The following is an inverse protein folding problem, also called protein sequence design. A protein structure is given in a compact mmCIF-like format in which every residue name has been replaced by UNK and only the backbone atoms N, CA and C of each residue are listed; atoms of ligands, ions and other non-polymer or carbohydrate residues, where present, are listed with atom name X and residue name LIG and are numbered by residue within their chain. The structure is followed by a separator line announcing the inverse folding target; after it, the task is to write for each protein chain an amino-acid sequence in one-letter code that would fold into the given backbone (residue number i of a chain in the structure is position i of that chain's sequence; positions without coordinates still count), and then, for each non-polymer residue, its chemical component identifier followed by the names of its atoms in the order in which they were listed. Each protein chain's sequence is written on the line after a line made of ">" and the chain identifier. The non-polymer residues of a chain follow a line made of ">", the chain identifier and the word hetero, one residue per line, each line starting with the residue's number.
data_IF_730090364020
#
_entry.id   IF_730090364020
#
_cell.length_a   1.000
_cell.length_b   1.000
_cell.length_c   1.000
_cell.angle_alpha   90.00
_cell.angle_beta   90.00
_cell.angle_gamma   90.00
#
_symmetry.space_group_name_H-M   'P 1'
#
loop_
_entity.id
_entity.type
_entity.pdbx_description
1 polymer ?
#
# COMPACT_ATOMS: atom_id res chain seq x y z
N UNK A 1 -5.61 4.78 -19.29
CA UNK A 1 -4.83 4.57 -17.92
C UNK A 1 -4.26 6.16 -17.62
N UNK A 2 -4.67 7.03 -17.06
CA UNK A 2 -4.29 8.15 -16.70
C UNK A 2 -2.84 8.09 -15.89
N UNK A 3 -1.96 8.59 -16.16
CA UNK A 3 -0.54 8.94 -15.80
C UNK A 3 -0.75 9.21 -14.17
N UNK A 4 -0.25 8.16 -13.03
CA UNK A 4 -0.12 8.16 -11.50
C UNK A 4 0.35 9.56 -11.16
N UNK A 5 1.01 10.14 -12.30
CA UNK A 5 2.22 11.55 -12.01
C UNK A 5 0.78 12.80 -12.39
N UNK A 6 0.00 12.43 -13.36
CA UNK A 6 -1.16 13.71 -13.86
C UNK A 6 -1.98 14.40 -13.03
N UNK A 7 -2.21 13.92 -11.39
CA UNK A 7 -3.20 14.12 -10.63
C UNK A 7 -2.92 15.65 -10.17
N UNK A 8 -3.66 16.69 -10.29
CA UNK A 8 -3.66 17.93 -9.17
C UNK A 8 -2.73 17.76 -7.59
N UNK A 9 -3.31 16.88 -7.26
CA UNK A 9 -2.26 17.07 -5.64
C UNK A 9 -1.08 16.81 -6.08
N UNK A 10 -0.94 15.74 -6.70
CA UNK A 10 0.67 15.74 -7.20
C UNK A 10 1.60 16.77 -7.48
N UNK A 11 0.75 17.35 -8.17
CA UNK A 11 1.17 18.59 -9.27
C UNK A 11 1.23 20.18 -8.59
N UNK A 12 0.88 20.66 -7.51
CA UNK A 12 0.42 21.24 -6.07
C UNK A 12 1.91 20.76 -5.11
N UNK A 13 2.00 19.53 -4.60
CA UNK A 13 3.18 19.16 -4.05
C UNK A 13 4.18 19.96 -4.72
N UNK A 14 4.06 18.61 -6.01
CA UNK A 14 5.53 19.64 -6.92
C UNK A 14 5.79 20.73 -7.28
N UNK A 15 5.11 21.70 -7.29
CA UNK A 15 4.87 23.09 -7.31
C UNK A 15 5.83 23.65 -5.85
N UNK A 16 4.97 23.13 -4.84
CA UNK A 16 5.50 23.67 -3.48
C UNK A 16 6.85 23.43 -3.23
N UNK A 17 7.18 22.24 -3.52
CA UNK A 17 8.56 21.71 -3.99
C UNK A 17 9.74 22.70 -4.68
N UNK A 18 9.37 23.38 -5.46
CA UNK A 18 10.23 23.94 -6.42
C UNK A 18 9.78 25.26 -5.79
N UNK A 19 9.01 26.17 -5.28
CA UNK A 19 8.94 27.02 -4.26
C UNK A 19 9.80 27.02 -3.01
N UNK A 20 10.02 26.19 -2.49
CA UNK A 20 10.65 25.78 -0.70
C UNK A 20 12.05 25.66 -1.54
N UNK A 21 12.55 24.90 -2.26
CA UNK A 21 13.74 24.80 -2.98
C UNK A 21 14.24 26.32 -3.34
N UNK A 22 13.73 26.95 -3.51
CA UNK A 22 14.17 28.43 -4.37
C UNK A 22 14.05 28.99 -5.55
N UNK A 23 12.52 28.34 -6.01
CA UNK A 23 11.85 28.83 -7.58
C UNK A 23 12.39 28.01 -8.42
N UNK A 24 11.62 28.57 -9.56
CA UNK A 24 11.67 27.94 -10.72
C UNK A 24 13.33 27.78 -11.65
N UNK A 25 13.70 29.18 -10.73
CA UNK A 25 15.55 29.15 -11.52
C UNK A 25 16.43 27.97 -10.75
N UNK A 26 16.80 28.32 -9.33
CA UNK A 26 17.48 27.02 -8.54
C UNK A 26 17.00 25.67 -8.74
N UNK A 27 15.91 25.43 -9.11
CA UNK A 27 15.45 23.88 -9.45
C UNK A 27 15.98 23.17 -10.42
N UNK A 28 15.51 24.15 -11.91
CA UNK A 28 16.22 23.51 -13.05
C UNK A 28 17.62 23.55 -13.04
N UNK A 29 18.65 24.60 -11.89
CA UNK A 29 19.92 24.11 -12.20
C UNK A 29 20.18 22.67 -11.60
N UNK A 30 19.59 23.21 -10.52
CA UNK A 30 19.75 21.49 -9.78
C UNK A 30 19.33 20.01 -10.53
N UNK A 31 18.24 20.51 -10.83
CA UNK A 31 17.45 19.21 -11.43
C UNK A 31 18.08 18.82 -13.14
N UNK A 32 19.14 20.11 -13.84
CA UNK A 32 19.60 19.79 -14.74
C UNK A 32 18.97 19.77 -16.01
N UNK A 33 17.74 20.97 -15.89
CA UNK A 33 16.78 20.70 -16.93
C UNK A 33 16.31 22.12 -17.10
N UNK A 34 15.12 22.47 -18.22
CA UNK A 34 15.02 24.02 -18.65
C UNK A 34 13.55 24.56 -17.34
N UNK A 35 14.11 25.93 -17.22
CA UNK A 35 12.56 26.41 -16.30
C UNK A 35 11.60 26.08 -17.12
N UNK A 36 11.29 25.67 -18.36
CA UNK A 36 10.15 25.48 -19.18
C UNK A 36 9.75 23.96 -19.03
N UNK A 37 10.66 23.29 -18.75
CA UNK A 37 10.33 21.66 -18.64
C UNK A 37 9.71 21.63 -16.84
N UNK A 38 9.94 22.33 -16.07
CA UNK A 38 9.40 22.48 -14.59
C UNK A 38 8.02 22.96 -14.95
N UNK A 39 7.43 24.37 -15.93
CA UNK A 39 6.69 24.74 -15.53
C UNK A 39 5.89 24.33 -16.48
N UNK A 40 5.75 23.28 -17.57
CA UNK A 40 5.44 22.63 -18.13
C UNK A 40 4.36 21.45 -16.98
N UNK A 41 5.50 20.58 -16.66
CA UNK A 41 5.12 19.51 -14.98
C UNK A 41 4.41 20.24 -14.08
N UNK A 42 4.79 21.78 -14.10
CA UNK A 42 3.37 22.02 -12.50
C UNK A 42 1.98 22.30 -12.96
N UNK A 43 1.95 22.49 -14.84
CA UNK A 43 0.69 23.01 -15.15
C UNK A 43 0.16 21.89 -16.33
N UNK A 44 0.53 20.76 -16.13
CA UNK A 44 -0.38 19.68 -16.69
C UNK A 44 0.45 19.33 -17.91
N UNK A 45 1.23 19.85 -18.94
CA UNK A 45 1.77 19.52 -20.21
C UNK A 45 2.94 18.18 -20.07
N UNK A 46 3.22 18.39 -19.21
CA UNK A 46 4.43 17.34 -19.00
C UNK A 46 3.88 16.63 -17.92
N UNK A 47 4.77 15.44 -18.07
CA UNK A 47 4.67 14.48 -16.80
C UNK A 47 5.80 14.48 -15.55
N UNK A 48 5.65 14.35 -14.78
CA UNK A 48 6.52 14.51 -13.39
C UNK A 48 7.09 13.03 -13.33
N UNK A 49 8.60 13.03 -13.54
CA UNK A 49 8.99 11.52 -12.72
C UNK A 49 9.33 11.81 -11.85
N UNK A 50 10.07 10.50 -11.22
CA UNK A 50 10.82 10.48 -10.12
C UNK A 50 11.67 11.10 -9.61
N UNK A 51 12.70 10.95 -10.62
CA UNK A 51 13.94 11.69 -11.08
C UNK A 51 14.07 13.35 -10.58
N UNK A 52 12.80 14.07 -11.19
CA UNK A 52 12.67 15.16 -10.76
C UNK A 52 11.61 15.94 -9.02
N UNK A 53 10.98 14.47 -9.08
CA UNK A 53 10.45 15.31 -7.67
C UNK A 53 11.14 14.52 -6.64
N UNK A 54 11.72 13.13 -6.45
CA UNK A 54 12.27 12.80 -5.61
C UNK A 54 13.72 13.36 -4.91
N UNK A 55 14.61 14.31 -6.37
CA UNK A 55 15.33 14.67 -6.34
C UNK A 55 15.32 16.39 -5.13
N UNK A 56 13.82 16.76 -5.45
CA UNK A 56 13.62 17.86 -4.72
C UNK A 56 13.32 17.95 -3.48
N UNK A 57 12.47 16.52 -2.98
CA UNK A 57 12.30 16.31 -1.84
C UNK A 57 13.22 15.87 -0.76
N UNK A 58 14.24 15.30 -1.35
CA UNK A 58 15.60 14.90 -0.85
C UNK A 58 16.35 16.11 0.11
N UNK A 59 16.37 17.07 -1.23
CA UNK A 59 16.69 18.49 -1.37
C UNK A 59 16.48 19.38 -0.02
N UNK A 60 14.71 19.08 -0.26
CA UNK A 60 14.17 20.19 0.89
C UNK A 60 13.78 19.72 2.35
N UNK A 61 14.35 18.05 2.28
CA UNK A 61 14.51 17.42 3.05
C UNK A 61 12.88 17.20 3.97
N UNK A 62 11.92 16.68 2.66
CA UNK A 62 10.61 16.56 3.12
C UNK A 62 9.85 15.81 1.69
N UNK A 63 8.98 14.79 2.27
CA UNK A 63 8.60 13.89 1.11
C UNK A 63 7.20 13.60 0.89
N UNK A 64 6.37 14.65 0.39
CA UNK A 64 5.05 14.78 0.66
C UNK A 64 4.80 13.91 -0.47
N UNK A 65 5.03 13.75 -1.80
CA UNK A 65 4.63 12.67 -3.06
C UNK A 65 4.71 11.62 -2.49
N UNK A 66 5.67 11.49 -2.07
CA UNK A 66 5.90 9.94 -1.68
C UNK A 66 5.26 9.76 -0.56
N UNK A 67 5.22 10.72 0.44
CA UNK A 67 3.77 9.90 1.60
C UNK A 67 2.67 10.03 1.00
N UNK A 68 2.72 10.91 -0.20
CA UNK A 68 0.98 10.45 -0.96
C UNK A 68 0.60 8.88 -1.63
N UNK A 69 1.97 8.71 -1.87
CA UNK A 69 2.12 7.30 -3.05
C UNK A 69 2.13 6.46 -1.87
N UNK A 70 2.90 6.15 -0.74
CA UNK A 70 2.44 5.26 0.26
C UNK A 70 1.60 5.06 0.60
N UNK A 71 0.81 6.42 1.15
CA UNK A 71 -1.06 6.88 1.78
C UNK A 71 -1.50 5.52 0.55
N UNK A 72 -1.93 5.72 -0.45
CA UNK A 72 -2.46 4.93 -1.47
C UNK A 72 -2.05 3.51 -0.96
N UNK A 73 -0.68 2.85 -0.58
CA UNK A 73 -0.58 1.67 -0.47
C UNK A 73 -1.53 1.30 0.42
N UNK A 74 -1.43 2.10 1.81
CA UNK A 74 -1.93 1.52 3.26
C UNK A 74 -3.73 1.60 2.80
N UNK A 75 -4.33 2.74 2.11
CA UNK A 75 -5.41 2.55 1.48
C UNK A 75 -5.94 1.56 0.60
N UNK A 76 -5.15 1.35 -0.48
CA UNK A 76 -5.52 0.12 -1.17
C UNK A 76 -5.02 -1.11 -0.42
N UNK A 77 -4.61 -1.39 0.91
CA UNK A 77 -3.79 -2.63 1.32
C UNK A 77 -4.90 -3.68 1.89
N UNK A 78 -5.83 -2.58 3.13
CA UNK A 78 -6.45 -3.32 3.97
C UNK A 78 -7.20 -4.05 3.99
N UNK A 79 -8.24 -3.72 2.76
CA UNK A 79 -9.82 -4.47 2.50
C UNK A 79 -9.03 -5.73 1.93
N UNK A 80 -8.11 -5.97 0.97
CA UNK A 80 -7.47 -6.63 0.30
C UNK A 80 -6.47 -7.51 0.93
N UNK A 81 -5.85 -7.12 2.00
CA UNK A 81 -4.95 -8.17 2.94
C UNK A 81 -6.03 -9.04 3.70
N UNK A 82 -7.28 -8.51 4.19
CA UNK A 82 -8.19 -8.84 5.35
C UNK A 82 -8.93 -9.99 4.53
N UNK A 83 -9.22 -9.72 3.23
CA UNK A 83 -10.03 -10.75 2.04
C UNK A 83 -9.30 -11.79 1.99
N UNK A 84 -7.89 -11.58 1.49
CA UNK A 84 -6.67 -12.85 1.55
C UNK A 84 -6.73 -13.43 2.50
N UNK A 85 -6.36 -13.05 3.77
CA UNK A 85 -6.36 -13.84 5.28
C UNK A 85 -7.55 -14.65 5.02
N UNK A 86 -8.63 -14.06 5.23
CA UNK A 86 -10.18 -14.62 5.39
C UNK A 86 -9.80 -16.02 4.57
N UNK A 87 -10.06 -15.94 2.90
CA UNK A 87 -9.59 -16.94 1.91
C UNK A 87 -8.38 -17.49 2.86
N UNK A 88 -7.57 -17.79 3.13
CA UNK A 88 -6.60 -18.55 3.46
C UNK A 88 -6.52 -19.10 4.56
N UNK A 89 -7.38 -18.56 5.57
CA UNK A 89 -8.27 -19.30 6.70
C UNK A 89 -8.88 -20.44 6.65
N UNK A 90 -10.18 -19.97 5.56
CA UNK A 90 -10.87 -20.81 5.25
C UNK A 90 -10.58 -22.08 4.53
N UNK A 91 -9.26 -21.84 3.97
CA UNK A 91 -8.74 -22.79 3.40
C UNK A 91 -8.19 -24.04 4.28
N UNK A 92 -7.31 -23.26 4.96
CA UNK A 92 -6.85 -24.12 6.15
C UNK A 92 -7.94 -24.68 7.38
N UNK A 93 -9.16 -24.24 7.47
CA UNK A 93 -10.05 -24.86 8.07
C UNK A 93 -10.63 -25.58 7.21
N UNK A 94 -11.11 -25.75 6.29
CA UNK A 94 -11.79 -26.54 5.13
C UNK A 94 -11.31 -28.12 5.49
N UNK A 95 -9.54 -28.60 5.58
CA UNK A 95 -8.81 -29.68 5.62
C UNK A 95 -9.39 -30.31 7.37
N UNK A 96 -9.78 -29.83 8.45
CA UNK A 96 -10.22 -30.05 9.71
C UNK A 96 -11.49 -30.62 9.53
N UNK A 97 -12.66 -30.73 8.72
CA UNK A 97 -13.48 -31.55 8.67
C UNK A 97 -13.20 -33.07 8.07
N UNK A 98 -12.39 -33.10 7.17
CA UNK A 98 -11.54 -34.65 6.59
C UNK A 98 -11.19 -35.12 7.79
N UNK A 99 -10.29 -34.29 8.41
CA UNK A 99 -9.20 -34.76 9.46
C UNK A 99 -9.91 -35.33 10.60
N UNK A 100 -11.01 -34.61 11.08
CA UNK A 100 -11.97 -34.84 12.42
C UNK A 100 -12.65 -36.49 11.82
N UNK A 101 -13.07 -36.11 10.54
CA UNK A 101 -13.60 -38.23 10.02
C UNK A 101 -12.81 -38.74 10.30
N UNK A 102 -11.43 -38.65 9.69
CA UNK A 102 -10.42 -39.45 9.50
C UNK A 102 -10.05 -40.17 11.13
N UNK A 103 -10.36 -39.36 12.26
CA UNK A 103 -10.02 -39.25 13.78
C UNK A 103 -11.19 -40.29 14.26
N UNK A 104 -12.14 -39.93 13.58
CA UNK A 104 -13.39 -41.06 14.36
C UNK A 104 -14.16 -42.17 13.66
N UNK A 105 -13.82 -41.93 12.49
CA UNK A 105 -14.59 -42.96 11.88
C UNK A 105 -12.86 -44.38 11.81
N UNK A 106 -11.88 -43.39 11.12
CA UNK A 106 -10.50 -45.05 11.61
C UNK A 106 -9.38 -44.87 12.54
N UNK A 107 -10.19 -44.13 13.56
CA UNK A 107 -9.29 -44.00 14.69
C UNK A 107 -7.53 -43.09 14.73
N UNK A 108 -7.93 -42.76 13.28
CA UNK A 108 -6.11 -41.79 12.86
C UNK A 108 -6.13 -40.59 12.99
N UNK A 109 -5.19 -40.15 14.02
CA UNK A 109 -5.13 -39.18 14.58
C UNK A 109 -4.06 -38.10 13.63
N UNK A 110 -3.50 -39.40 12.48
CA UNK A 110 -2.55 -38.21 12.21
C UNK A 110 -2.70 -36.99 10.64
N UNK A 111 -3.74 -36.75 10.40
CA UNK A 111 -4.57 -35.46 9.88
C UNK A 111 -4.47 -34.67 10.74
N UNK A 112 -5.48 -34.86 11.67
CA UNK A 112 -5.88 -33.81 12.65
C UNK A 112 -4.61 -32.92 13.46
N UNK A 113 -3.71 -33.76 13.86
CA UNK A 113 -2.23 -33.37 14.33
C UNK A 113 -1.59 -32.61 13.30
N UNK A 114 -1.83 -33.14 11.64
CA UNK A 114 -0.86 -32.08 10.83
C UNK A 114 -1.82 -30.47 10.56
N UNK A 115 -3.27 -30.81 9.89
CA UNK A 115 -4.24 -29.71 9.78
C UNK A 115 -4.83 -28.92 10.54
N UNK A 116 -4.82 -29.20 12.27
CA UNK A 116 -5.66 -28.54 13.43
C UNK A 116 -4.11 -27.52 14.02
N UNK A 117 -2.91 -27.37 13.69
CA UNK A 117 -1.95 -26.23 14.15
C UNK A 117 -1.96 -25.31 12.97
N UNK A 118 -2.00 -25.85 11.66
CA UNK A 118 -2.38 -24.98 10.26
C UNK A 118 -3.20 -23.83 10.41
N UNK A 119 -4.65 -24.84 10.89
CA UNK A 119 -6.01 -23.54 11.02
C UNK A 119 -5.87 -22.72 12.08
N UNK A 120 -5.30 -23.60 13.16
CA UNK A 120 -5.18 -22.46 14.39
C UNK A 120 -3.96 -21.02 14.17
N UNK A 121 -3.20 -21.55 13.29
CA UNK A 121 -2.00 -20.47 13.14
C UNK A 121 -3.06 -19.79 12.03
N UNK A 122 -3.69 -20.07 11.72
CA UNK A 122 -4.47 -18.65 10.56
C UNK A 122 -5.15 -18.15 11.18
N UNK A 123 -6.44 -18.61 11.61
CA UNK A 123 -7.02 -18.17 12.57
C UNK A 123 -6.86 -17.05 13.66
N UNK A 124 -5.48 -17.57 14.09
CA UNK A 124 -5.03 -16.51 15.18
C UNK A 124 -4.01 -15.11 13.98
N UNK A 125 -3.83 -15.39 12.83
CA UNK A 125 -3.55 -14.29 12.50
C UNK A 125 -4.60 -13.59 11.59
N UNK A 126 -5.50 -13.95 11.07
CA UNK A 126 -6.62 -13.72 10.88
C UNK A 126 -7.53 -12.51 12.45
N UNK A 127 -7.40 -13.19 12.94
CA UNK A 127 -8.06 -12.69 14.44
C UNK A 127 -7.24 -11.51 15.13
N UNK A 128 -5.64 -11.51 14.75
CA UNK A 128 -4.98 -10.06 14.93
C UNK A 128 -5.22 -9.26 13.90
N UNK A 129 -5.13 -9.64 12.72
CA UNK A 129 -5.63 -8.35 11.82
C UNK A 129 -7.14 -8.13 11.57
N UNK A 130 -7.94 -9.04 12.10
CA UNK A 130 -9.68 -8.04 12.79
C UNK A 130 -8.96 -6.77 14.21
N UNK A 131 -8.32 -7.21 15.06
CA UNK A 131 -8.21 -6.75 16.44
C UNK A 131 -7.38 -5.36 16.11
N UNK A 132 -6.44 -5.54 14.89
CA UNK A 132 -5.54 -4.38 14.07
C UNK A 132 -6.49 -3.32 13.48
N UNK A 133 -7.70 -3.59 13.54
CA UNK A 133 -8.71 -2.98 12.38
C UNK A 133 -9.91 -2.28 13.66
N UNK A 134 -9.43 -0.98 14.35
CA UNK A 134 -9.85 -0.18 15.38
C UNK A 134 -10.86 0.46 14.01
N UNK A 135 -12.48 0.06 14.79
CA UNK A 135 -13.81 -0.20 14.29
C UNK A 135 -13.99 1.45 14.10
N UNK A 136 -13.36 2.36 12.89
CA UNK A 136 -14.30 3.58 12.97
C UNK A 136 -15.03 3.58 11.88
N UNK A 137 -16.29 3.09 12.41
CA UNK A 137 -17.58 3.32 12.14
C UNK A 137 -18.42 3.46 10.59
N UNK A 138 -18.66 1.71 9.95
CA UNK A 138 -19.43 2.11 9.04
C UNK A 138 -20.47 1.09 9.96
N UNK A 139 -21.61 2.35 11.02
CA UNK A 139 -22.96 1.78 10.99
C UNK A 139 -23.83 3.39 10.86
N UNK A 140 -24.23 3.70 9.56
CA UNK A 140 -25.20 4.53 9.85
C UNK A 140 -25.60 4.74 7.89
#
# INVERSE_FOLDING_TARGET
>A
MRNVYEGAAIRSLYRQLVDDFGGFDAAATFLKCSKGTLSKQCHGDAAIGPEHFGALEDAVGRWPITRLLFGRLADGGFSVSLSRQAQDTLREAADLTPAIFALLINGDAGPILKEGPEAIAALADLLRAVDADPAEGRGQ
#
